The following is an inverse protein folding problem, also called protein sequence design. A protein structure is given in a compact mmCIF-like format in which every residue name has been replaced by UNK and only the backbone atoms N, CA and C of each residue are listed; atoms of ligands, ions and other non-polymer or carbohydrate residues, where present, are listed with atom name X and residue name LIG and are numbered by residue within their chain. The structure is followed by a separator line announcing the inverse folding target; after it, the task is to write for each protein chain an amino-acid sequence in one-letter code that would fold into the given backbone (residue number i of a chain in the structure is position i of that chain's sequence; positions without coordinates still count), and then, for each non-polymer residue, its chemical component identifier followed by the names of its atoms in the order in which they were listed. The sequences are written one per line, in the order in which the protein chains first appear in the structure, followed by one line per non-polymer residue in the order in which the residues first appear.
data_IF_258245580961
#
_entry.id   IF_258245580961
#
_cell.length_a   1.000
_cell.length_b   1.000
_cell.length_c   1.000
_cell.angle_alpha   90.00
_cell.angle_beta   90.00
_cell.angle_gamma   90.00
#
_symmetry.space_group_name_H-M   'P 1'
#
loop_
_entity.id
_entity.type
_entity.pdbx_description
1 polymer ?
#
# COMPACT_ATOMS: atom_id res chain seq x y z
N UNK A 1 -30.15 38.76 27.89
CA UNK A 1 -30.55 39.11 26.27
C UNK A 1 -30.43 37.82 25.50
N UNK A 2 -31.84 37.89 24.84
CA UNK A 2 -32.33 36.23 24.68
C UNK A 2 -31.99 36.00 23.48
N UNK A 3 -31.50 34.21 23.26
CA UNK A 3 -30.77 33.97 22.55
C UNK A 3 -32.06 33.47 21.66
N UNK A 4 -32.16 34.02 20.72
CA UNK A 4 -32.95 33.77 18.90
C UNK A 4 -32.63 32.74 18.44
N UNK A 5 -33.11 31.74 18.71
CA UNK A 5 -32.79 30.38 18.06
C UNK A 5 -33.45 30.78 16.45
N UNK A 6 -32.61 31.41 15.11
CA UNK A 6 -32.91 31.24 14.43
C UNK A 6 -33.51 29.92 13.45
N UNK A 7 -34.49 29.75 12.98
CA UNK A 7 -34.90 28.94 12.55
C UNK A 7 -34.38 28.31 11.36
N UNK A 8 -34.02 27.24 11.53
CA UNK A 8 -33.13 26.31 10.60
C UNK A 8 -34.11 25.81 9.81
N UNK A 9 -34.72 26.25 8.90
CA UNK A 9 -35.66 25.51 7.83
C UNK A 9 -35.06 23.86 7.63
N UNK A 10 -35.70 22.95 7.42
CA UNK A 10 -35.01 21.54 6.97
C UNK A 10 -34.63 21.74 5.64
N UNK A 11 -35.19 22.34 4.64
CA UNK A 11 -33.87 22.62 3.77
C UNK A 11 -32.78 23.20 3.74
N UNK A 12 -32.33 23.73 4.56
CA UNK A 12 -30.96 24.41 4.86
C UNK A 12 -30.10 23.20 5.36
N UNK A 13 -30.49 22.37 6.39
CA UNK A 13 -29.98 21.14 7.05
C UNK A 13 -29.53 20.44 5.59
N UNK A 14 -30.79 20.30 4.84
CA UNK A 14 -30.78 19.33 3.90
C UNK A 14 -29.13 19.68 2.71
N UNK A 15 -29.40 21.22 2.29
CA UNK A 15 -28.48 21.32 1.53
C UNK A 15 -27.31 21.53 2.41
N UNK A 16 -27.13 21.72 3.29
CA UNK A 16 -25.75 21.98 4.53
C UNK A 16 -25.28 19.70 4.41
N UNK A 17 -25.91 19.57 4.86
CA UNK A 17 -25.71 18.09 4.31
C UNK A 17 -25.07 17.05 2.69
N UNK A 18 -26.03 17.65 2.11
CA UNK A 18 -25.56 17.74 0.87
C UNK A 18 -24.48 18.17 0.21
N UNK A 19 -24.00 19.47 0.82
CA UNK A 19 -22.55 20.18 0.03
C UNK A 19 -21.68 19.40 0.87
N UNK A 20 -21.76 19.04 2.18
CA UNK A 20 -20.91 18.48 3.17
C UNK A 20 -20.74 17.03 2.62
N UNK A 21 -21.64 16.15 2.23
CA UNK A 21 -21.45 15.00 1.45
C UNK A 21 -21.07 15.09 -0.06
N UNK A 22 -21.05 15.63 -1.12
CA UNK A 22 -20.82 16.44 -2.01
C UNK A 22 -18.71 16.82 -1.97
N UNK A 23 -18.78 17.36 -0.99
CA UNK A 23 -17.63 17.69 -0.46
C UNK A 23 -17.09 16.64 -0.06
N UNK A 24 -17.51 15.40 0.31
CA UNK A 24 -16.52 14.77 0.80
C UNK A 24 -16.33 13.80 0.07
N UNK A 25 -17.43 13.44 -1.13
CA UNK A 25 -16.86 12.40 -2.32
C UNK A 25 -16.04 13.43 -3.54
N UNK A 26 -15.98 14.50 -3.42
CA UNK A 26 -15.06 15.63 -4.43
C UNK A 26 -13.67 15.32 -3.90
N UNK A 27 -13.02 15.47 -3.02
CA UNK A 27 -12.13 14.94 -2.28
C UNK A 27 -11.70 13.91 -2.11
N UNK A 28 -12.50 12.81 -2.30
CA UNK A 28 -11.54 11.27 -2.00
C UNK A 28 -11.06 11.05 -3.73
N UNK A 29 -10.26 11.60 -4.50
CA UNK A 29 -9.94 11.20 -5.66
C UNK A 29 -8.49 9.71 -5.40
N UNK A 30 -9.12 9.19 -4.90
CA UNK A 30 -8.20 7.59 -4.83
C UNK A 30 -7.36 6.88 -5.93
N UNK A 31 -8.04 7.60 -7.31
CA UNK A 31 -7.34 7.45 -8.15
C UNK A 31 -6.56 8.97 -9.02
N UNK A 32 -5.31 8.36 -9.69
CA UNK A 32 -4.49 9.41 -9.63
C UNK A 32 -4.22 10.50 -9.21
N UNK A 33 -3.29 11.49 -9.47
CA UNK A 33 -2.76 12.57 -8.33
C UNK A 33 -1.78 12.29 -7.77
N UNK A 34 -1.64 14.02 -7.45
CA UNK A 34 0.10 13.82 -6.67
C UNK A 34 0.11 13.11 -4.99
N UNK A 35 -1.76 13.64 -4.31
CA UNK A 35 -1.87 13.37 -3.11
C UNK A 35 -2.18 13.34 -2.47
N UNK A 36 -3.28 11.57 -1.81
CA UNK A 36 -4.08 10.75 -1.50
C UNK A 36 -4.01 10.06 -0.42
N UNK A 37 -3.94 10.95 0.45
CA UNK A 37 -3.92 10.61 2.07
C UNK A 37 -4.68 10.29 2.75
N UNK A 38 -6.04 11.06 2.30
CA UNK A 38 -7.33 10.48 2.85
C UNK A 38 -7.96 9.13 2.78
N UNK A 39 -7.04 8.39 1.26
CA UNK A 39 -7.28 7.43 0.86
C UNK A 39 -6.61 6.06 1.23
N UNK A 40 -8.01 5.32 2.56
CA UNK A 40 -8.18 4.51 3.05
C UNK A 40 -8.10 2.65 2.82
N UNK A 41 -9.09 2.37 1.97
CA UNK A 41 -9.52 1.30 1.30
C UNK A 41 -8.00 0.90 0.34
N UNK A 42 -8.50 1.55 -0.88
CA UNK A 42 -7.38 1.79 -1.49
C UNK A 42 -7.17 2.79 -2.90
N UNK A 43 -5.73 2.48 -3.17
CA UNK A 43 -5.61 3.53 -3.50
C UNK A 43 -4.26 3.37 -5.54
N UNK A 44 -4.71 4.24 -6.26
CA UNK A 44 -4.26 3.51 -7.44
C UNK A 44 -3.92 4.92 -8.56
N UNK A 45 -2.73 4.63 -8.64
CA UNK A 45 -1.81 6.02 -9.72
C UNK A 45 -1.45 6.93 -9.09
N UNK A 46 -1.44 7.09 -7.84
CA UNK A 46 -1.41 8.05 -7.06
C UNK A 46 -0.04 8.26 -6.61
N UNK A 47 0.39 9.35 -6.10
CA UNK A 47 1.99 9.85 -5.95
C UNK A 47 2.35 9.18 -4.25
N UNK A 48 0.97 9.64 -3.61
CA UNK A 48 1.20 9.49 -2.35
C UNK A 48 0.04 8.78 -0.99
N UNK A 49 0.39 7.40 -1.07
CA UNK A 49 -1.23 6.79 -0.42
C UNK A 49 -0.29 5.91 1.01
N UNK A 50 -0.06 7.14 1.87
CA UNK A 50 0.23 6.16 3.67
C UNK A 50 -0.43 5.63 3.99
N UNK A 51 -1.99 5.83 3.76
CA UNK A 51 -3.36 5.59 4.61
C UNK A 51 -3.78 3.85 3.96
N UNK A 52 -3.55 3.89 2.78
CA UNK A 52 -4.26 2.96 1.74
C UNK A 52 -3.76 1.90 2.17
N UNK A 53 -5.20 0.35 2.38
CA UNK A 53 -4.41 -0.92 3.04
C UNK A 53 -4.12 -1.77 1.35
N UNK A 54 -4.74 -1.07 0.09
CA UNK A 54 -4.03 -1.87 -1.29
C UNK A 54 -3.84 -0.74 -2.19
N UNK A 55 -2.34 -0.71 -2.88
CA UNK A 55 -1.77 0.00 -3.41
C UNK A 55 -1.54 -0.23 -4.98
N UNK A 56 -1.74 0.21 -5.71
CA UNK A 56 -1.29 -0.09 -7.45
C UNK A 56 -0.99 1.15 -8.26
N UNK A 57 0.00 0.97 -8.70
CA UNK A 57 1.12 2.07 -9.53
C UNK A 57 1.09 3.09 -8.67
N UNK A 58 1.76 2.92 -7.35
CA UNK A 58 1.17 4.17 -6.60
C UNK A 58 2.40 4.22 -5.39
N UNK A 59 2.64 5.47 -5.15
CA UNK A 59 3.93 5.67 -4.24
C UNK A 59 3.36 6.50 -2.66
N UNK A 60 4.31 5.62 -2.13
CA UNK A 60 4.45 6.01 -0.45
C UNK A 60 3.21 4.98 0.12
N UNK A 61 3.19 4.09 -0.47
CA UNK A 61 2.46 3.37 0.43
C UNK A 61 2.61 2.22 1.48
N UNK A 62 3.05 3.00 2.60
CA UNK A 62 3.49 2.76 3.89
C UNK A 62 2.76 1.80 4.69
N UNK A 63 1.53 1.82 4.80
CA UNK A 63 0.45 1.09 5.86
C UNK A 63 -0.69 0.52 4.96
N UNK A 64 -0.24 -0.34 3.47
CA UNK A 64 -0.75 -1.21 2.54
C UNK A 64 -0.10 -2.43 3.03
N UNK A 65 -1.15 -2.67 3.21
CA UNK A 65 -1.00 -4.58 3.23
C UNK A 65 -0.61 -5.28 2.04
N UNK A 66 -1.24 -4.97 0.74
CA UNK A 66 -0.89 -5.13 -0.60
C UNK A 66 -0.26 -4.36 -1.44
N UNK A 67 1.26 -4.79 -1.97
CA UNK A 67 1.49 -3.80 -2.59
C UNK A 67 1.60 -3.96 -4.32
N UNK A 68 1.24 -3.18 -5.66
CA UNK A 68 1.26 -3.98 -6.99
C UNK A 68 1.76 -2.69 -7.54
N UNK A 69 2.80 -3.10 -8.49
CA UNK A 69 3.75 -1.78 -9.27
C UNK A 69 3.42 -0.09 -8.18
N UNK A 70 4.13 -0.66 -6.85
CA UNK A 70 3.73 0.46 -6.40
C UNK A 70 5.65 0.34 -5.02
N UNK A 71 5.84 1.37 -4.68
CA UNK A 71 7.09 2.12 -4.28
C UNK A 71 6.75 2.32 -2.51
N UNK A 72 7.62 2.27 -1.93
CA UNK A 72 7.62 2.63 -0.51
C UNK A 72 6.60 1.46 0.45
N UNK A 73 6.24 0.64 -0.15
CA UNK A 73 5.66 -0.40 0.75
C UNK A 73 5.97 -1.75 1.81
N UNK A 74 6.62 -0.55 2.79
CA UNK A 74 7.58 -1.28 4.45
C UNK A 74 6.47 -2.22 4.97
N UNK A 75 5.06 -2.42 4.93
CA UNK A 75 4.19 -2.87 5.48
C UNK A 75 3.44 -3.79 5.39
N UNK A 76 3.33 -4.12 3.72
CA UNK A 76 2.62 -4.79 2.43
C UNK A 76 3.46 -6.18 3.34
N UNK A 77 2.02 -7.17 3.61
CA UNK A 77 2.52 -8.55 3.09
C UNK A 77 2.26 -9.03 1.99
N UNK A 78 1.86 -8.63 1.21
CA UNK A 78 2.03 -9.08 -0.09
C UNK A 78 2.53 -7.89 -1.05
N UNK A 79 3.40 -8.28 -1.84
CA UNK A 79 4.20 -7.36 -2.93
C UNK A 79 4.78 -8.12 -4.35
N UNK A 80 3.85 -7.24 -5.30
CA UNK A 80 3.82 -7.84 -6.46
C UNK A 80 4.62 -6.38 -7.49
N UNK A 81 5.86 -6.62 -8.21
CA UNK A 81 6.32 -5.66 -8.50
C UNK A 81 6.45 -4.22 -7.60
N UNK A 82 7.13 -4.79 -6.94
CA UNK A 82 6.77 -3.43 -6.07
C UNK A 82 8.43 -3.48 -5.23
N UNK A 83 8.72 -2.65 -4.65
CA UNK A 83 9.58 -1.55 -4.24
C UNK A 83 9.53 -1.49 -2.52
N UNK A 84 10.70 -1.51 -1.50
CA UNK A 84 11.10 -1.53 -0.22
C UNK A 84 9.93 -2.02 0.66
N UNK A 85 9.77 -3.84 -0.19
CA UNK A 85 8.89 -4.70 0.71
C UNK A 85 9.56 -5.02 2.14
N UNK A 86 9.37 -4.33 2.77
CA UNK A 86 10.37 -4.57 4.27
C UNK A 86 10.10 -6.06 5.05
N UNK A 87 8.54 -5.69 5.34
CA UNK A 87 7.64 -6.66 6.11
C UNK A 87 7.09 -7.55 5.25
N UNK A 88 6.98 -7.84 4.16
CA UNK A 88 6.54 -8.56 3.10
C UNK A 88 6.70 -10.08 3.46
N UNK A 89 5.68 -10.67 3.57
CA UNK A 89 5.39 -12.50 3.69
C UNK A 89 6.16 -13.09 2.40
N UNK A 90 5.67 -12.66 0.90
CA UNK A 90 5.44 -12.59 -0.35
C UNK A 90 6.03 -11.98 -1.01
N UNK A 91 7.11 -12.15 -2.12
CA UNK A 91 7.36 -10.91 -2.83
C UNK A 91 7.62 -11.64 -4.12
N UNK A 92 7.07 -11.47 -5.25
CA UNK A 92 7.17 -11.36 -6.65
C UNK A 92 7.78 -10.28 -7.36
N UNK A 93 8.28 -10.57 -7.91
CA UNK A 93 9.07 -9.07 -9.12
C UNK A 93 9.59 -8.11 -8.34
N UNK A 94 10.11 -8.52 -6.86
CA UNK A 94 10.03 -7.19 -5.85
C UNK A 94 11.65 -7.10 -5.52
N UNK A 95 11.59 -5.56 -4.43
CA UNK A 95 13.14 -5.31 -3.94
C UNK A 95 13.01 -5.47 -2.24
N UNK A 96 13.67 -5.00 -1.78
CA UNK A 96 14.38 -5.51 -0.85
C UNK A 96 13.19 -6.08 0.62
N UNK A 97 13.14 -7.50 -0.06
CA UNK A 97 12.16 -8.29 0.34
C UNK A 97 12.53 -9.25 1.82
N UNK A 98 13.12 -8.27 3.04
CA UNK A 98 14.22 -8.52 3.90
C UNK A 98 13.32 -9.79 5.30
N UNK A 99 12.46 -9.85 4.94
CA UNK A 99 10.88 -10.64 6.13
C UNK A 99 10.28 -11.81 5.20
N UNK A 100 10.22 -11.55 3.97
CA UNK A 100 9.69 -12.89 2.87
C UNK A 100 10.14 -14.01 3.15
N UNK A 101 9.43 -14.74 3.31
CA UNK A 101 8.97 -15.99 3.76
C UNK A 101 9.43 -16.82 1.81
N UNK A 102 8.49 -16.27 1.03
CA UNK A 102 8.61 -16.73 -0.19
C UNK A 102 9.45 -15.70 -1.48
N UNK A 103 9.98 -15.91 -2.24
CA UNK A 103 10.41 -14.99 -2.84
C UNK A 103 10.52 -15.58 -4.28
N UNK A 104 9.90 -15.19 -5.24
CA UNK A 104 9.89 -15.04 -6.74
C UNK A 104 10.30 -13.81 -7.34
N UNK A 105 11.91 -14.34 -8.60
CA UNK A 105 12.75 -13.06 -9.29
C UNK A 105 12.62 -11.66 -8.21
N UNK A 106 12.83 -11.90 -7.11
CA UNK A 106 12.71 -10.67 -6.24
C UNK A 106 14.02 -10.52 -5.56
N UNK A 107 14.54 -9.42 -5.08
CA UNK A 107 16.21 -9.30 -4.27
C UNK A 107 15.86 -9.18 -2.43
N UNK A 108 16.90 -9.05 -2.39
CA UNK A 108 17.12 -9.05 -0.30
C UNK A 108 16.19 -10.20 0.23
N UNK A 109 16.11 -11.24 -0.26
CA UNK A 109 15.54 -12.23 0.41
C UNK A 109 16.16 -12.92 1.39
N UNK A 110 16.51 -12.11 2.67
CA UNK A 110 17.27 -12.52 3.64
C UNK A 110 16.45 -13.64 4.24
N UNK A 111 15.45 -13.63 4.83
CA UNK A 111 14.76 -14.69 5.80
C UNK A 111 13.74 -15.45 4.56
N UNK A 112 13.92 -15.22 3.63
CA UNK A 112 13.15 -16.57 2.23
C UNK A 112 13.30 -18.30 2.87
N UNK A 113 12.49 -18.94 3.04
CA UNK A 113 12.86 -20.53 3.32
C UNK A 113 12.87 -20.72 1.61
N UNK A 114 11.97 -19.98 0.39
CA UNK A 114 11.73 -20.56 -0.61
C UNK A 114 12.06 -19.40 -1.99
N UNK A 115 13.05 -19.74 -2.37
CA UNK A 115 13.99 -18.39 -3.14
C UNK A 115 13.69 -19.42 -4.79
N UNK A 116 12.92 -18.80 -5.76
CA UNK A 116 13.55 -18.87 -7.40
C UNK A 116 13.41 -17.20 -7.77
N UNK A 117 14.38 -17.67 -8.75
CA UNK A 117 14.84 -16.52 -9.25
C UNK A 117 15.51 -15.37 -8.50
N UNK A 118 16.15 -15.46 -7.43
CA UNK A 118 16.02 -14.71 -6.39
C UNK A 118 17.48 -14.17 -5.61
N UNK A 119 17.17 -13.15 -4.62
CA UNK A 119 19.56 -12.65 -4.64
C UNK A 119 19.04 -12.53 -3.38
N UNK A 120 20.09 -12.88 -2.64
CA UNK A 120 20.71 -13.04 -0.96
C UNK A 120 19.52 -13.79 -0.31
N UNK A 121 19.24 -15.19 -0.83
CA UNK A 121 18.44 -15.89 0.21
C UNK A 121 19.45 -16.67 1.11
N UNK A 122 19.72 -16.24 2.18
CA UNK A 122 20.49 -16.97 3.51
C UNK A 122 20.20 -17.93 4.09
N UNK A 123 18.51 -17.69 4.17
CA UNK A 123 17.83 -18.56 5.08
C UNK A 123 16.96 -19.94 4.24
N UNK A 124 17.12 -19.77 2.96
CA UNK A 124 16.55 -20.75 2.05
C UNK A 124 16.87 -22.58 2.58
N UNK A 125 15.85 -22.96 2.37
CA UNK A 125 16.08 -24.40 2.46
C UNK A 125 15.98 -25.13 1.01
N UNK A 126 14.60 -24.04 0.08
CA UNK A 126 14.39 -24.54 -1.05
C UNK A 126 14.91 -23.21 -1.70
N UNK A 127 16.09 -23.54 -3.04
CA UNK A 127 17.10 -22.79 -3.63
C UNK A 127 16.76 -23.23 -5.12
N UNK A 128 15.92 -22.35 -6.04
CA UNK A 128 16.22 -22.08 -7.86
C UNK A 128 16.73 -21.41 -8.30
N UNK A 129 17.68 -21.32 -8.99
CA UNK A 129 18.52 -20.47 -9.66
C UNK A 129 18.57 -19.36 -9.12
N UNK A 130 18.33 -19.72 -7.79
CA UNK A 130 18.89 -18.04 -6.98
C UNK A 130 20.56 -17.91 -6.62
N UNK A 131 20.86 -16.64 -6.03
CA UNK A 131 21.94 -16.16 -5.41
C UNK A 131 21.97 -16.12 -3.56
N UNK A 132 23.05 -16.26 -3.02
CA UNK A 132 23.35 -16.32 -1.22
C UNK A 132 22.34 -17.26 -0.68
N UNK A 133 21.95 -18.37 -1.47
CA UNK A 133 21.78 -19.75 -1.10
C UNK A 133 22.77 -20.47 0.25
N UNK A 134 22.78 -21.15 1.12
CA UNK A 134 23.29 -21.83 2.25
C UNK A 134 23.94 -22.91 1.31
N UNK A 135 25.07 -23.21 1.66
CA UNK A 135 25.82 -24.10 0.89
C UNK A 135 25.23 -25.82 1.99
N UNK A 136 24.95 -26.52 1.14
CA UNK A 136 24.77 -27.98 2.12
C UNK A 136 25.48 -28.53 1.89
#
# INVERSE_FOLDING_TARGET
MAFKTCAFTKNWLVIAVIVMCLCTEYYCQCTGGSNCSSCTAACTGCGNCPNAHTCTNSRNCINALTCTDSTNCRRARTCTNSKDCLAATTCTTSTNCNKAKTCTNSTNCYAATTCTDSTNCYSATTCTNSTGCPRR
#
